data_IF_088081160226
#
_entry.id   IF_088081160226
#
_cell.length_a   1.000
_cell.length_b   1.000
_cell.length_c   1.000
_cell.angle_alpha   90.00
_cell.angle_beta   90.00
_cell.angle_gamma   90.00
#
_symmetry.space_group_name_H-M   'P 1'
#
loop_
_entity.id
_entity.type
_entity.pdbx_description
1 polymer ?
#
# COMPACT_ATOMS: atom_id res chain seq x y z
N UNK A 1 10.25 -16.22 23.95
CA UNK A 1 10.96 -16.14 25.86
C UNK A 1 12.44 -15.24 25.58
N UNK A 2 13.36 -15.01 24.65
CA UNK A 2 14.24 -14.54 24.40
C UNK A 2 14.67 -13.12 24.84
N UNK A 3 13.45 -12.35 24.82
CA UNK A 3 13.38 -11.02 25.38
C UNK A 3 12.92 -11.10 26.47
N UNK A 4 12.01 -12.01 26.99
CA UNK A 4 11.51 -11.58 28.45
C UNK A 4 10.10 -10.75 28.50
N UNK A 5 9.99 -9.95 27.12
CA UNK A 5 8.39 -9.79 27.08
C UNK A 5 7.07 -10.28 26.41
N UNK A 6 6.05 -10.35 26.39
CA UNK A 6 5.21 -10.80 25.93
C UNK A 6 4.81 -9.95 25.06
N UNK A 7 4.40 -10.35 23.63
CA UNK A 7 4.45 -9.42 22.80
C UNK A 7 2.64 -9.10 22.53
N UNK A 8 2.30 -8.11 22.49
CA UNK A 8 1.07 -7.44 21.62
C UNK A 8 0.88 -7.88 20.25
N UNK A 9 -0.35 -8.45 20.54
CA UNK A 9 -0.53 -8.86 18.47
C UNK A 9 -1.45 -8.52 18.47
N UNK A 10 -1.47 -8.14 17.09
CA UNK A 10 -2.28 -6.79 16.17
C UNK A 10 -3.27 -8.32 15.50
N UNK A 11 -4.45 -7.95 16.32
CA UNK A 11 -5.65 -9.14 15.73
C UNK A 11 -6.62 -8.81 16.31
N UNK A 12 -7.89 -10.29 15.92
CA UNK A 12 -9.00 -10.38 16.44
C UNK A 12 -9.12 -9.93 17.94
N UNK A 13 -10.00 -8.89 18.15
CA UNK A 13 -10.68 -8.62 19.87
C UNK A 13 -9.45 -7.41 20.20
N UNK A 14 -8.68 -6.98 19.62
CA UNK A 14 -7.58 -5.82 19.85
C UNK A 14 -8.84 -4.71 19.41
N UNK A 15 -8.17 -3.27 20.09
CA UNK A 15 -8.89 -2.16 20.34
C UNK A 15 -8.18 -1.09 18.89
N UNK A 16 -9.04 -1.26 17.81
CA UNK A 16 -8.27 -0.42 17.20
C UNK A 16 -9.13 1.22 17.36
N UNK A 17 -10.24 1.49 17.60
CA UNK A 17 -11.38 3.10 17.96
C UNK A 17 -11.81 2.91 16.13
N UNK A 18 -11.44 2.26 15.59
CA UNK A 18 -11.99 2.09 13.94
C UNK A 18 -12.87 0.58 13.88
N UNK A 19 -14.19 1.15 12.80
CA UNK A 19 -15.18 0.25 12.61
C UNK A 19 -14.96 0.09 10.80
N UNK A 20 -14.80 -1.38 10.65
CA UNK A 20 -14.51 -2.25 9.20
C UNK A 20 -16.17 -2.41 8.80
N UNK A 21 -15.73 -2.07 7.95
CA UNK A 21 -17.70 -2.18 6.79
C UNK A 21 -17.30 -2.91 5.97
N UNK A 22 -17.05 -4.40 5.98
CA UNK A 22 -16.61 -5.30 5.05
C UNK A 22 -17.39 -6.59 5.13
N UNK A 23 -17.77 -7.21 4.08
CA UNK A 23 -18.87 -8.38 4.30
C UNK A 23 -18.35 -9.19 5.47
N UNK A 24 -16.81 -10.02 5.35
CA UNK A 24 -16.36 -10.26 6.52
C UNK A 24 -14.85 -9.69 7.06
N UNK A 25 -15.08 -8.88 8.25
CA UNK A 25 -14.14 -7.65 8.52
C UNK A 25 -13.00 -8.54 9.35
N UNK A 26 -12.81 -10.18 9.37
CA UNK A 26 -11.84 -11.03 9.39
C UNK A 26 -11.02 -11.54 8.82
N UNK A 27 -11.30 -10.98 7.66
CA UNK A 27 -10.03 -11.37 6.67
C UNK A 27 -9.02 -10.05 6.45
N UNK A 28 -9.59 -9.07 6.86
CA UNK A 28 -8.57 -7.55 6.55
C UNK A 28 -7.26 -7.68 7.60
N UNK A 29 -6.11 -8.08 6.77
CA UNK A 29 -5.06 -7.96 6.92
C UNK A 29 -4.34 -7.18 8.44
N UNK A 30 -3.83 -7.67 9.66
CA UNK A 30 -3.31 -6.89 10.15
C UNK A 30 -2.45 -5.45 9.95
N UNK A 31 -2.15 -5.70 8.99
CA UNK A 31 -0.65 -4.41 8.51
C UNK A 31 -1.74 -3.16 8.06
N UNK A 32 -2.84 -3.39 7.12
CA UNK A 32 -3.71 -3.20 6.57
C UNK A 32 -4.28 -2.25 7.42
N UNK A 33 -5.19 -2.86 8.95
CA UNK A 33 -5.94 -2.64 9.81
C UNK A 33 -4.53 -1.22 10.99
N UNK A 34 -3.41 -1.85 11.02
CA UNK A 34 -2.77 -1.04 11.49
C UNK A 34 -2.17 0.61 10.51
N UNK A 35 -2.22 0.48 9.01
CA UNK A 35 -1.92 1.40 8.45
C UNK A 35 -3.38 2.71 8.05
N UNK A 36 -4.59 1.97 8.51
CA UNK A 36 -5.70 2.69 8.39
C UNK A 36 -5.51 3.48 8.91
N UNK A 37 -5.61 2.64 10.57
CA UNK A 37 -5.28 3.60 12.18
C UNK A 37 -4.58 4.91 11.89
N UNK A 38 -3.42 4.78 11.69
CA UNK A 38 -2.08 5.96 11.97
C UNK A 38 -2.93 6.40 10.87
N UNK A 39 -3.29 6.04 9.30
CA UNK A 39 -4.15 7.53 8.28
C UNK A 39 -5.08 8.19 9.02
N UNK A 40 -6.19 7.70 9.69
CA UNK A 40 -7.29 8.09 10.29
C UNK A 40 -6.78 8.86 11.59
N UNK A 41 -5.91 9.00 12.13
CA UNK A 41 -4.65 9.81 12.81
C UNK A 41 -4.56 11.10 12.64
N UNK A 42 -4.12 10.80 11.20
CA UNK A 42 -2.84 11.85 11.25
C UNK A 42 -3.60 12.98 9.61
N UNK A 43 -4.37 11.82 8.59
CA UNK A 43 -4.58 12.65 7.65
C UNK A 43 -6.28 13.01 7.57
N UNK A 44 -6.82 14.09 6.62
CA UNK A 44 -7.97 14.25 6.09
C UNK A 44 -9.05 13.08 5.56
N UNK A 45 -10.00 12.72 6.22
CA UNK A 45 -10.61 11.66 5.18
C UNK A 45 -11.09 12.24 3.90
N UNK A 46 -11.65 11.53 2.81
CA UNK A 46 -12.03 10.16 2.62
C UNK A 46 -10.17 10.21 2.60
N UNK A 47 -9.60 8.78 2.76
CA UNK A 47 -8.27 8.16 2.43
C UNK A 47 -7.93 6.93 1.98
N UNK A 48 -7.18 7.06 0.92
CA UNK A 48 -6.70 5.81 0.33
C UNK A 48 -5.58 5.71 0.22
N UNK A 49 -5.10 4.57 1.20
CA UNK A 49 -3.67 4.33 1.63
C UNK A 49 -3.12 3.23 0.66
N UNK A 50 -1.98 3.55 -0.15
CA UNK A 50 -1.23 2.55 -1.03
C UNK A 50 -0.11 1.40 0.04
N UNK A 51 -0.20 0.58 0.23
CA UNK A 51 1.30 -0.19 0.48
C UNK A 51 1.80 -1.05 -0.38
N UNK A 52 2.90 -0.81 -0.47
CA UNK A 52 3.74 -1.34 -1.52
C UNK A 52 5.23 -2.45 -1.30
N UNK A 53 4.53 -3.57 -0.71
CA UNK A 53 5.04 -4.01 -0.22
C UNK A 53 5.10 -5.69 -1.31
N UNK A 54 5.21 -6.88 -0.62
CA UNK A 54 5.17 -8.27 -1.51
C UNK A 54 4.19 -8.15 -2.65
N UNK A 55 2.96 -7.71 -1.78
CA UNK A 55 1.42 -7.26 -2.59
C UNK A 55 1.64 -5.94 -2.69
N UNK A 56 0.82 -5.42 -3.22
CA UNK A 56 0.93 -3.85 -3.25
C UNK A 56 -0.79 -4.17 -2.81
N UNK A 57 -1.27 -3.57 -1.99
CA UNK A 57 -2.43 -2.94 -1.28
C UNK A 57 -3.19 -1.82 -1.86
N UNK A 58 -4.15 -1.33 -1.84
CA UNK A 58 -4.97 -0.13 -1.37
C UNK A 58 -6.11 0.18 -0.47
N UNK A 59 -6.04 0.53 0.45
CA UNK A 59 -7.41 0.52 1.58
C UNK A 59 -8.09 1.38 1.66
N UNK A 60 -9.22 1.70 1.72
CA UNK A 60 -10.03 2.86 1.71
C UNK A 60 -10.84 3.15 2.87
N UNK A 61 -10.47 4.28 3.28
CA UNK A 61 -11.49 4.56 4.70
C UNK A 61 -12.35 6.22 4.21
N UNK A 62 -13.43 5.80 4.75
CA UNK A 62 -14.51 6.96 4.40
C UNK A 62 -14.54 8.49 5.17
N UNK A 63 -15.14 8.79 4.74
CA UNK A 63 -15.03 10.67 5.58
C UNK A 63 -15.53 10.40 6.93
N UNK A 64 -15.90 9.30 7.51
CA UNK A 64 -16.67 9.30 8.78
C UNK A 64 -15.49 8.09 9.75
N UNK A 65 -14.18 7.33 8.83
CA UNK A 65 -12.88 6.66 9.63
C UNK A 65 -13.50 5.56 9.70
N UNK A 66 -14.31 5.07 8.67
CA UNK A 66 -14.84 3.72 8.57
C UNK A 66 -13.30 2.79 7.96
N UNK A 67 -13.05 1.89 8.05
CA UNK A 67 -12.43 0.89 6.84
C UNK A 67 -13.32 0.37 5.99
N UNK A 68 -13.52 0.58 4.55
CA UNK A 68 -14.57 0.03 3.62
C UNK A 68 -15.04 -0.66 2.58
N UNK A 69 -12.88 -0.66 2.65
CA UNK A 69 -12.43 -1.83 1.77
C UNK A 69 -11.24 -1.77 0.64
N UNK A 70 -10.71 -2.11 0.16
CA UNK A 70 -9.73 -1.84 -1.02
C UNK A 70 -9.19 -3.18 -1.94
N UNK A 71 -8.29 -2.61 -2.56
CA UNK A 71 -7.46 -3.90 -3.97
C UNK A 71 -6.21 -4.49 -3.55
N UNK A 72 -6.14 -5.74 -3.68
CA UNK A 72 -4.83 -5.91 -3.86
C UNK A 72 -4.37 -6.98 -4.90
N UNK A 73 -3.19 -6.49 -5.10
CA UNK A 73 -2.32 -6.89 -6.72
C UNK A 73 -0.84 -7.10 -6.55
N UNK A 74 -0.26 -8.17 -7.58
CA UNK A 74 1.02 -8.56 -7.25
C UNK A 74 1.90 -7.00 -6.60
N UNK A 75 2.70 -6.73 -6.50
CA UNK A 75 4.01 -6.22 -5.69
C UNK A 75 5.18 -6.17 -6.76
N UNK A 76 6.02 -4.87 -7.05
CA UNK A 76 6.51 -5.01 -8.27
C UNK A 76 7.62 -5.63 -8.45
N UNK A 77 7.73 -6.47 -7.02
CA UNK A 77 9.00 -7.75 -6.92
C UNK A 77 8.36 -9.00 -7.74
N UNK A 78 7.44 -9.43 -7.51
CA UNK A 78 6.69 -10.41 -7.65
C UNK A 78 6.34 -10.08 -9.10
N UNK A 79 5.67 -8.91 -9.52
CA UNK A 79 5.56 -8.85 -11.35
C UNK A 79 6.64 -9.07 -11.62
N UNK A 80 7.95 -8.44 -11.51
CA UNK A 80 9.09 -8.49 -12.05
C UNK A 80 9.91 -10.07 -12.31
N UNK A 81 9.85 -10.66 -10.80
CA UNK A 81 9.94 -12.05 -10.43
C UNK A 81 9.19 -13.19 -11.60
N UNK A 82 8.01 -12.83 -12.26
CA UNK A 82 7.20 -13.76 -12.75
C UNK A 82 7.41 -13.28 -14.17
N UNK A 83 8.32 -12.01 -14.77
CA UNK A 83 8.50 -12.04 -15.94
C UNK A 83 9.61 -12.96 -16.11
N UNK A 84 10.80 -12.56 -15.58
CA UNK A 84 11.79 -13.71 -16.07
C UNK A 84 11.87 -15.26 -15.58
N UNK A 85 11.01 -15.01 -14.54
CA UNK A 85 10.67 -17.07 -14.30
C UNK A 85 9.43 -17.22 -14.93
N UNK A 86 8.84 -16.53 -16.28
CA UNK A 86 7.43 -17.52 -16.89
C UNK A 86 7.97 -16.96 -18.56
N UNK A 87 9.21 -16.70 -18.80
CA UNK A 87 9.95 -16.38 -20.29
C UNK A 87 10.93 -16.94 -20.29
N UNK A 88 11.58 -17.02 -21.09
CA UNK A 88 12.61 -18.20 -21.64
C UNK A 88 13.90 -17.36 -21.99
N UNK A 89 13.33 -15.70 -22.11
CA UNK A 89 14.45 -14.87 -22.81
C UNK A 89 14.53 -13.70 -22.08
N UNK A 90 13.66 -13.44 -21.15
CA UNK A 90 13.87 -11.90 -20.10
C UNK A 90 14.75 -12.44 -18.89
N UNK A 91 16.07 -11.67 -18.77
CA UNK A 91 16.79 -11.73 -17.67
C UNK A 91 16.11 -11.36 -16.38
N UNK A 92 16.65 -11.98 -15.17
CA UNK A 92 16.24 -10.90 -13.74
C UNK A 92 17.41 -10.03 -13.67
N UNK A 93 16.44 -9.07 -13.43
CA UNK A 93 16.66 -7.17 -13.27
C UNK A 93 16.42 -6.62 -11.88
N UNK A 94 17.69 -6.15 -11.32
CA UNK A 94 17.11 -5.44 -10.46
C UNK A 94 16.51 -4.09 -10.67
N UNK A 95 15.22 -3.41 -9.83
CA UNK A 95 14.35 -2.73 -9.85
C UNK A 95 15.56 -1.47 -9.93
N UNK A 96 15.20 -0.35 -10.99
CA UNK A 96 15.82 0.88 -10.61
C UNK A 96 14.81 1.91 -11.64
N UNK A 97 14.68 3.13 -11.40
CA UNK A 97 14.38 3.54 -11.84
C UNK A 97 14.53 3.95 -13.45
N UNK A 98 13.50 3.92 -14.28
CA UNK A 98 14.44 4.13 -15.43
C UNK A 98 14.48 5.63 -16.30
N UNK A 99 15.39 5.90 -17.03
CA UNK A 99 15.71 7.29 -17.35
C UNK A 99 14.70 7.61 -18.60
N UNK A 100 13.95 6.97 -19.12
CA UNK A 100 13.24 7.38 -19.73
C UNK A 100 11.90 5.89 -20.32
N UNK A 101 10.85 6.55 -20.61
CA UNK A 101 9.53 5.73 -20.85
C UNK A 101 9.89 4.52 -21.60
N UNK A 102 10.56 5.20 -22.62
CA UNK A 102 10.78 4.03 -23.91
C UNK A 102 11.85 3.53 -23.76
N UNK A 103 12.08 2.27 -23.51
CA UNK A 103 13.48 1.64 -23.18
C UNK A 103 14.01 1.08 -24.77
N UNK A 104 15.27 1.19 -24.59
CA UNK A 104 16.05 0.95 -26.29
C UNK A 104 16.94 -0.18 -26.01
N UNK A 105 16.93 -1.17 -24.92
CA UNK A 105 16.98 -2.67 -24.74
C UNK A 105 16.25 -3.61 -23.61
N UNK A 106 15.86 -4.79 -24.08
CA UNK A 106 15.31 -5.41 -22.73
C UNK A 106 15.50 -5.21 -21.36
N UNK A 107 16.00 -4.75 -21.27
CA UNK A 107 16.49 -4.56 -19.29
C UNK A 107 15.65 -3.10 -19.24
N UNK A 108 16.05 -1.91 -19.90
CA UNK A 108 15.53 -0.97 -20.11
C UNK A 108 13.70 -1.14 -20.12
N UNK A 109 13.42 -2.00 -20.99
CA UNK A 109 11.89 -2.15 -21.68
C UNK A 109 11.06 -2.42 -20.51
N UNK A 110 12.04 -3.54 -19.63
CA UNK A 110 11.32 -4.62 -18.38
C UNK A 110 11.21 -3.40 -17.36
N UNK A 111 12.59 -2.43 -16.82
CA UNK A 111 12.27 -1.63 -15.83
C UNK A 111 11.07 -1.02 -16.30
N UNK A 112 11.04 -0.35 -17.31
CA UNK A 112 10.33 1.17 -18.17
C UNK A 112 8.94 0.27 -17.82
N UNK A 113 8.55 -0.82 -18.51
CA UNK A 113 7.06 -1.29 -18.14
C UNK A 113 6.66 -1.90 -16.87
N UNK A 114 7.48 -2.07 -15.77
CA UNK A 114 6.96 -2.30 -14.35
C UNK A 114 6.86 -1.22 -13.51
N UNK A 115 8.13 -0.26 -13.72
CA UNK A 115 7.50 0.80 -13.07
C UNK A 115 6.90 2.23 -13.57
N UNK A 116 6.69 2.11 -14.70
CA UNK A 116 5.94 3.25 -15.04
C UNK A 116 3.90 1.77 -15.54
N UNK A 117 4.16 0.80 -15.65
CA UNK A 117 3.27 -0.14 -15.71
C UNK A 117 2.19 0.52 -14.50
N UNK A 118 3.36 0.29 -12.93
CA UNK A 118 2.64 0.20 -12.09
C UNK A 118 2.01 1.88 -11.51
N UNK A 119 2.72 2.74 -11.68
CA UNK A 119 2.60 4.20 -11.70
C UNK A 119 1.11 4.50 -12.29
N UNK A 120 1.02 4.10 -13.65
CA UNK A 120 0.16 4.58 -14.39
C UNK A 120 -1.42 3.56 -13.87
N UNK A 121 -1.12 2.23 -13.68
CA UNK A 121 -2.06 1.37 -12.97
C UNK A 121 -2.59 2.28 -11.10
N UNK A 122 -1.66 2.88 -10.40
CA UNK A 122 -2.35 3.50 -9.36
C UNK A 122 -2.80 4.48 -9.55
N UNK A 123 -2.94 4.89 -11.12
CA UNK A 123 -3.29 6.51 -11.31
C UNK A 123 -4.56 6.60 -11.73
N UNK A 124 -4.74 4.69 -12.33
CA UNK A 124 -5.88 4.53 -13.16
C UNK A 124 -7.15 4.34 -11.96
N UNK A 125 -6.58 3.39 -10.97
CA UNK A 125 -7.49 2.95 -10.03
C UNK A 125 -7.21 3.71 -8.34
N UNK A 126 -6.79 4.98 -8.77
CA UNK A 126 -7.29 5.97 -7.93
C UNK A 126 -8.20 6.73 -8.03
N UNK A 127 -8.26 7.14 -9.43
CA UNK A 127 -9.49 8.10 -10.49
C UNK A 127 -10.29 7.28 -10.39
N UNK A 128 -10.56 5.38 -10.15
CA UNK A 128 -12.04 5.06 -10.42
C UNK A 128 -12.45 4.82 -8.45
N UNK A 129 -11.49 4.67 -8.20
CA UNK A 129 -11.82 5.22 -6.37
C UNK A 129 -12.29 6.17 -5.76
N UNK A 130 -11.86 7.32 -6.10
CA UNK A 130 -12.38 9.17 -6.12
C UNK A 130 -13.27 9.16 -6.78
N UNK A 131 -13.95 8.37 -8.00
CA UNK A 131 -14.69 8.54 -8.85
C UNK A 131 -15.98 7.51 -7.72
N UNK A 132 -16.17 6.54 -7.45
CA UNK A 132 -16.60 5.42 -6.67
C UNK A 132 -16.88 6.48 -5.24
N UNK A 133 -16.12 6.90 -4.67
CA UNK A 133 -16.48 7.56 -3.23
C UNK A 133 -16.80 9.62 -3.81
N UNK A 134 -17.28 9.37 -4.84
CA UNK A 134 -17.72 10.65 -4.99
C UNK A 134 -17.08 12.34 -4.35
N UNK A 135 -15.58 12.15 -4.10
CA UNK A 135 -14.97 13.01 -3.29
C UNK A 135 -13.16 13.12 -3.57
N UNK A 136 -12.68 14.00 -3.90
CA UNK A 136 -11.23 13.40 -3.86
C UNK A 136 -10.78 12.93 -2.35
N UNK A 137 -9.36 12.10 -2.18
CA UNK A 137 -9.08 11.52 -1.31
C UNK A 137 -7.80 11.89 -0.98
N UNK A 138 -7.41 11.94 0.23
CA UNK A 138 -6.12 12.08 0.69
C UNK A 138 -5.53 10.68 0.66
N UNK A 139 -4.64 11.27 -0.49
CA UNK A 139 -3.53 10.15 -0.85
C UNK A 139 -2.45 9.54 -0.34
N UNK A 140 -2.27 8.38 0.53
CA UNK A 140 -0.74 8.03 1.41
C UNK A 140 -0.27 7.10 0.86
N UNK A 141 0.76 6.71 0.59
CA UNK A 141 2.10 5.58 0.29
C UNK A 141 2.67 5.38 1.16
N UNK A 142 2.01 4.45 1.42
CA UNK A 142 3.46 3.42 2.62
C UNK A 142 4.50 2.15 1.66
N UNK A 143 5.20 1.70 2.79
CA UNK A 143 6.22 0.10 2.08
C UNK A 143 7.55 0.55 1.24
N UNK A 144 8.34 -0.19 1.52
CA UNK A 144 9.69 0.34 1.08
C UNK A 144 9.98 0.63 -0.51
N UNK A 145 9.11 -0.08 -1.46
CA UNK A 145 9.09 0.10 -2.85
C UNK A 145 8.54 1.47 -3.32
N UNK A 146 7.73 1.90 -2.70
CA UNK A 146 6.64 3.12 -2.91
C UNK A 146 7.72 4.37 -3.32
N UNK A 147 8.38 4.71 -2.59
CA UNK A 147 10.02 5.80 -2.91
C UNK A 147 10.05 5.97 -4.23
N UNK A 148 9.89 4.65 -5.28
CA UNK A 148 10.40 4.78 -6.27
C UNK A 148 9.63 4.52 -7.75
N UNK A 149 8.05 4.12 -6.92
CA UNK A 149 6.80 4.92 -7.90
C UNK A 149 6.00 5.68 -7.89
N UNK A 150 6.00 6.44 -6.52
CA UNK A 150 5.08 7.33 -6.58
C UNK A 150 5.90 8.63 -6.77
N UNK A 151 7.44 8.99 -7.42
CA UNK A 151 7.77 10.38 -8.11
C UNK A 151 7.14 9.73 -9.84
N UNK A 152 6.75 9.17 -10.27
CA UNK A 152 6.28 8.38 -11.15
C UNK A 152 4.59 8.95 -11.73
N UNK A 153 3.63 9.09 -10.77
CA UNK A 153 2.22 9.18 -10.56
C UNK A 153 2.09 10.35 -10.72
N UNK A 154 0.92 10.48 -11.22
CA UNK A 154 0.45 12.25 -11.76
C UNK A 154 -0.28 12.22 -10.35
N UNK A 155 -1.20 11.64 -9.54
CA UNK A 155 -1.79 11.92 -8.21
C UNK A 155 -0.63 12.39 -7.47
N UNK A 156 -0.99 13.37 -6.58
CA UNK A 156 -0.46 13.83 -5.19
C UNK A 156 -0.54 12.79 -4.58
N UNK A 157 0.60 12.36 -4.04
CA UNK A 157 0.62 11.30 -3.27
C UNK A 157 1.88 11.60 -1.85
N UNK A 158 1.38 11.46 -0.68
CA UNK A 158 1.89 11.52 0.46
C UNK A 158 2.58 10.21 0.76
N UNK A 159 3.88 10.90 0.68
CA UNK A 159 4.95 9.10 1.28
C UNK A 159 5.27 9.04 2.88
N UNK A 160 4.38 8.31 3.20
CA UNK A 160 4.54 8.06 4.72
C UNK A 160 5.03 6.49 5.10
N UNK A 161 6.83 6.38 5.12
CA UNK A 161 7.39 5.23 5.48
C UNK A 161 7.25 4.65 6.84
N UNK A 162 6.86 5.42 8.37
CA UNK A 162 6.36 5.10 9.31
C UNK A 162 5.11 4.88 9.72
N UNK A 163 3.83 4.91 8.92
CA UNK A 163 2.85 4.96 9.04
C UNK A 163 2.66 3.31 9.71
N UNK A 164 3.19 2.95 9.61
CA UNK A 164 2.84 1.41 9.91
C UNK A 164 3.34 1.79 11.28
N UNK A 165 4.60 1.70 11.83
CA UNK A 165 4.80 1.96 13.43
C UNK A 165 4.19 3.18 14.45
N UNK A 166 3.33 4.35 13.21
CA UNK A 166 3.16 5.13 14.10
C UNK A 166 1.57 4.34 14.62
N UNK A 167 0.52 3.49 13.44
CA UNK A 167 -0.42 2.66 13.85
C UNK A 167 -0.08 1.82 15.40
N UNK A 168 1.16 1.08 14.80
CA UNK A 168 1.11 -0.13 16.08
C UNK A 168 1.28 0.67 17.48
N UNK A 169 1.75 2.12 17.23
CA UNK A 169 2.07 2.78 18.47
C UNK A 169 1.06 3.19 19.31
N UNK A 170 -0.22 4.01 18.22
CA UNK A 170 -1.65 3.70 18.46
C UNK A 170 -2.42 3.08 19.33
N UNK A 171 -2.67 1.49 18.70
CA UNK A 171 -2.96 0.82 18.76
C UNK A 171 -2.61 -0.51 20.49
N UNK A 172 -0.72 -0.13 20.19
CA UNK A 172 -0.46 -0.13 21.66
C UNK A 172 -1.11 1.00 22.95
N UNK A 173 -1.01 1.80 22.66
CA UNK A 173 -1.35 3.15 23.59
C UNK A 173 -2.75 2.83 24.24
N UNK A 174 -3.53 2.54 23.08
CA UNK A 174 -5.31 1.64 23.15
C UNK A 174 -5.35 0.72 23.95
N UNK A 175 -4.66 -0.14 24.39
CA UNK A 175 -4.84 -1.84 24.40
C UNK A 175 -3.85 -1.75 25.83
N UNK A 176 -2.86 -0.64 26.16
CA UNK A 176 -2.10 -1.31 27.54
C UNK A 176 -2.65 -0.69 28.60
N UNK A 177 -2.65 -2.10 29.60
CA UNK A 177 -3.31 -1.60 30.55
C UNK A 177 -2.68 -0.86 31.52
#
# INVERSE_FOLDING_TARGET
>A
KILGYHPMLVGAGIKTGMNIIMDNPKTVGSDMIVDAVAAIREYPGPIIIIDMGTATTMSVVDKSGNYIGGIIYPGLRVSLDSLSSKTAQLPSISLDIPKRVIGKNTIDCMRSGIMYGNAGMIDGILDHMEEELGEPATIIATGGLSRFVVPLCKHKIIYDDALLLKGLMIIYEKNKA
#
